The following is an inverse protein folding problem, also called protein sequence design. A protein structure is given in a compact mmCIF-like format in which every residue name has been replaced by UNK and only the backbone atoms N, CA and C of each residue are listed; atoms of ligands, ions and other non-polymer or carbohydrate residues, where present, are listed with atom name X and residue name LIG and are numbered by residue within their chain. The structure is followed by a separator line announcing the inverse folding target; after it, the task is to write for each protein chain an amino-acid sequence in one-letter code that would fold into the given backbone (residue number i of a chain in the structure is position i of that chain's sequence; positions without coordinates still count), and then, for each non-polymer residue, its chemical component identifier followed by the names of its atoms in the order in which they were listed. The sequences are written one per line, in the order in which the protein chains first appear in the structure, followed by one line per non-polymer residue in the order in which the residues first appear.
data_IF_875605575585
#
_entry.id   IF_875605575585
#
_cell.length_a   1.000
_cell.length_b   1.000
_cell.length_c   1.000
_cell.angle_alpha   90.00
_cell.angle_beta   90.00
_cell.angle_gamma   90.00
#
_symmetry.space_group_name_H-M   'P 1'
#
loop_
_entity.id
_entity.type
_entity.pdbx_description
1 polymer ?
#
# COMPACT_ATOMS: atom_id res chain seq x y z
N UNK A 1 -0.02 -7.68 75.16
CA UNK A 1 0.45 -6.95 74.45
C UNK A 1 1.32 -7.78 73.49
N UNK A 2 0.91 -7.15 71.93
CA UNK A 2 1.43 -6.62 70.83
C UNK A 2 2.76 -6.58 71.07
N UNK A 3 3.19 -7.23 70.00
CA UNK A 3 2.95 -6.53 68.11
C UNK A 3 2.67 -7.79 67.26
N UNK A 4 2.33 -7.67 65.95
CA UNK A 4 1.96 -8.63 64.42
C UNK A 4 3.07 -7.37 63.96
N UNK A 5 4.38 -7.86 63.01
CA UNK A 5 5.12 -6.48 62.44
C UNK A 5 4.56 -7.25 60.96
N UNK A 6 2.94 -6.23 60.24
CA UNK A 6 2.65 -6.43 59.28
C UNK A 6 3.44 -6.26 57.61
N UNK A 7 4.42 -7.08 57.08
CA UNK A 7 4.60 -6.64 55.93
C UNK A 7 3.73 -6.37 54.57
N UNK A 8 3.70 -4.71 54.49
CA UNK A 8 2.79 -4.81 53.17
C UNK A 8 3.75 -4.63 52.05
N UNK A 9 3.70 -5.69 51.26
CA UNK A 9 4.40 -5.78 49.62
C UNK A 9 3.52 -4.95 48.64
N UNK A 10 3.12 -3.85 48.93
CA UNK A 10 2.44 -3.18 47.73
C UNK A 10 3.29 -3.23 46.28
N UNK A 11 2.60 -4.72 45.47
CA UNK A 11 2.75 -5.30 44.32
C UNK A 11 2.41 -4.25 43.24
N UNK A 12 3.22 -2.97 42.57
CA UNK A 12 2.60 -2.28 41.64
C UNK A 12 2.38 -3.17 40.20
N UNK A 13 1.36 -3.29 40.02
CA UNK A 13 1.07 -4.11 38.93
C UNK A 13 1.13 -3.59 37.11
N UNK A 14 2.72 -3.97 36.82
CA UNK A 14 2.49 -3.41 35.25
C UNK A 14 1.90 -3.78 34.68
N UNK A 15 0.54 -3.14 34.40
CA UNK A 15 -0.64 -3.30 33.04
C UNK A 15 0.18 -3.25 31.87
N UNK A 16 0.56 -4.73 31.54
CA UNK A 16 0.79 -4.65 29.84
C UNK A 16 -0.10 -4.55 28.84
N UNK A 17 -0.35 -3.44 28.77
CA UNK A 17 -1.07 -2.58 27.24
C UNK A 17 -0.82 -3.70 26.49
N UNK A 18 -1.76 -3.72 25.69
CA UNK A 18 -1.64 -4.37 24.37
C UNK A 18 -1.43 -3.44 23.52
N UNK A 19 -0.08 -2.89 22.74
CA UNK A 19 0.44 -2.35 21.90
C UNK A 19 -0.36 -2.86 20.25
N UNK A 20 -1.49 -2.27 20.02
CA UNK A 20 -2.16 -2.60 18.64
C UNK A 20 -1.07 -2.05 17.88
N UNK A 21 -0.13 -2.51 16.72
CA UNK A 21 0.67 -2.51 15.78
C UNK A 21 -0.81 -1.61 15.09
N UNK A 22 0.14 -0.65 14.75
CA UNK A 22 -0.52 0.70 13.46
C UNK A 22 -0.77 -0.08 12.17
N UNK A 23 -1.22 -0.63 11.38
CA UNK A 23 -1.55 -1.31 9.47
C UNK A 23 -1.61 0.22 9.40
N UNK A 24 -0.88 0.25 8.18
CA UNK A 24 -1.45 0.91 6.99
C UNK A 24 -2.75 0.77 6.86
N UNK A 25 -3.48 2.04 6.23
CA UNK A 25 -5.26 1.75 5.79
C UNK A 25 -5.12 1.58 4.47
N UNK A 26 -6.42 0.83 4.23
CA UNK A 26 -6.69 0.83 2.80
C UNK A 26 -6.48 2.07 1.70
N UNK A 27 -7.16 2.95 2.57
CA UNK A 27 -6.46 4.57 1.92
C UNK A 27 -5.06 4.93 1.65
N UNK A 28 -4.22 4.66 2.39
CA UNK A 28 -2.90 4.68 2.35
C UNK A 28 -2.29 3.73 1.06
N UNK A 29 -2.99 2.36 1.31
CA UNK A 29 -2.01 1.61 0.30
C UNK A 29 -2.89 1.53 -1.24
N UNK A 30 -3.79 2.62 -1.26
CA UNK A 30 -4.40 2.92 -2.86
C UNK A 30 -4.07 4.12 -3.16
N UNK A 31 -3.68 5.15 -2.46
CA UNK A 31 -2.83 6.44 -3.00
C UNK A 31 -1.37 5.66 -2.82
N UNK A 32 -0.50 4.66 -2.56
CA UNK A 32 0.49 4.14 -2.58
C UNK A 32 0.50 3.84 -4.15
N UNK A 33 -0.62 2.67 -4.33
CA UNK A 33 -0.55 2.01 -5.38
C UNK A 33 -0.73 2.98 -7.08
N UNK A 34 -1.80 4.27 -6.67
CA UNK A 34 -2.00 5.17 -7.36
C UNK A 34 -0.59 6.48 -7.76
N UNK A 35 0.08 6.45 -6.92
CA UNK A 35 1.57 6.69 -6.75
C UNK A 35 2.45 6.28 -7.77
N UNK A 36 2.59 4.90 -7.80
CA UNK A 36 3.66 4.13 -8.34
C UNK A 36 2.64 3.97 -10.07
N UNK A 37 1.87 4.14 -10.11
CA UNK A 37 0.56 3.93 -11.58
C UNK A 37 1.49 5.13 -12.30
N UNK A 38 1.41 6.64 -11.61
CA UNK A 38 1.60 7.72 -11.79
C UNK A 38 3.38 8.46 -12.49
N UNK A 39 3.82 7.63 -11.29
CA UNK A 39 5.37 7.85 -11.72
C UNK A 39 6.14 7.06 -12.65
N UNK A 40 5.01 5.91 -12.80
CA UNK A 40 5.68 5.05 -14.02
C UNK A 40 6.28 5.74 -15.19
N UNK A 41 7.71 5.37 -15.14
CA UNK A 41 8.52 5.92 -16.41
C UNK A 41 7.72 5.71 -17.76
N UNK A 42 6.87 6.62 -18.48
CA UNK A 42 6.48 6.15 -19.81
C UNK A 42 7.47 6.45 -20.85
N UNK A 43 7.89 4.81 -21.30
CA UNK A 43 9.10 4.75 -22.00
C UNK A 43 8.73 5.37 -23.72
N UNK A 44 7.17 5.16 -23.87
CA UNK A 44 6.85 5.76 -25.14
C UNK A 44 7.39 4.04 -26.01
N UNK A 45 7.65 3.37 -25.82
CA UNK A 45 7.96 2.37 -26.64
C UNK A 45 7.10 0.94 -26.84
N UNK A 46 6.17 0.64 -27.23
CA UNK A 46 5.60 -0.59 -27.08
C UNK A 46 5.90 -2.00 -26.97
N UNK A 47 5.88 -2.47 -25.82
CA UNK A 47 7.00 -3.79 -25.43
C UNK A 47 8.21 -3.44 -24.67
N UNK A 48 8.29 -1.99 -23.84
CA UNK A 48 9.50 -1.78 -22.95
C UNK A 48 10.12 -2.88 -22.10
N UNK A 49 9.25 -4.32 -22.20
CA UNK A 49 9.35 -5.33 -21.58
C UNK A 49 8.98 -5.00 -19.77
N UNK A 50 8.18 -4.31 -19.93
CA UNK A 50 7.91 -3.85 -18.80
C UNK A 50 6.17 -4.29 -18.63
N UNK A 51 5.46 -4.45 -17.34
CA UNK A 51 4.21 -5.21 -18.03
C UNK A 51 2.93 -3.98 -16.40
N UNK A 52 2.04 -4.41 -17.32
CA UNK A 52 0.68 -3.23 -17.14
C UNK A 52 1.15 -1.47 -16.87
N UNK A 53 0.04 -0.88 -15.88
CA UNK A 53 0.47 0.48 -16.04
C UNK A 53 1.52 1.29 -14.98
N UNK A 54 1.82 -0.14 -14.14
CA UNK A 54 2.79 0.20 -13.39
C UNK A 54 4.06 -0.77 -13.29
N UNK A 55 4.54 -1.04 -14.67
CA UNK A 55 5.74 -1.41 -15.38
C UNK A 55 6.52 -2.12 -14.16
N UNK A 56 5.94 -3.12 -14.07
CA UNK A 56 6.08 -4.15 -13.26
C UNK A 56 7.46 -5.65 -14.56
N UNK A 57 8.37 -6.17 -14.17
CA UNK A 57 9.27 -6.81 -14.66
C UNK A 57 8.82 -8.30 -14.62
N UNK A 58 8.98 -8.89 -15.61
CA UNK A 58 7.90 -10.45 -16.06
C UNK A 58 8.38 -11.53 -15.45
N UNK A 59 9.93 -11.43 -14.76
CA UNK A 59 10.67 -12.15 -13.97
C UNK A 59 9.89 -12.26 -12.34
N UNK A 60 9.18 -10.92 -12.19
CA UNK A 60 8.63 -11.10 -10.88
C UNK A 60 7.01 -11.97 -10.17
N UNK A 61 6.70 -11.68 -11.73
CA UNK A 61 5.20 -11.74 -11.44
C UNK A 61 4.69 -13.32 -11.44
N UNK A 62 5.12 -14.56 -11.60
CA UNK A 62 4.99 -15.37 -11.19
C UNK A 62 4.80 -15.80 -9.65
N UNK A 63 6.05 -15.28 -9.47
CA UNK A 63 6.12 -15.14 -7.42
C UNK A 63 4.84 -14.32 -6.80
N UNK A 64 4.61 -13.12 -7.51
CA UNK A 64 3.96 -12.03 -6.63
C UNK A 64 2.62 -12.23 -7.00
N UNK A 65 2.39 -13.24 -8.54
CA UNK A 65 0.97 -13.41 -8.28
C UNK A 65 0.06 -14.91 -7.32
N UNK A 66 1.66 -15.78 -7.23
CA UNK A 66 0.97 -16.82 -6.38
C UNK A 66 0.99 -16.63 -5.06
N UNK A 67 1.70 -15.36 -4.43
CA UNK A 67 1.72 -15.03 -3.04
C UNK A 67 0.53 -14.13 -3.03
N UNK A 68 -0.36 -13.35 -3.78
CA UNK A 68 -1.31 -12.64 -3.29
C UNK A 68 -2.55 -13.04 -3.76
N UNK A 69 -2.70 -13.68 -4.88
CA UNK A 69 -4.03 -14.56 -5.51
C UNK A 69 -4.05 -16.12 -5.34
N UNK A 70 -2.76 -16.67 -5.19
CA UNK A 70 -2.64 -18.15 -4.90
C UNK A 70 -2.68 -18.73 -6.03
N UNK A 71 -2.01 -18.22 -7.47
CA UNK A 71 -2.05 -18.90 -8.39
C UNK A 71 -0.48 -18.29 -9.09
N UNK A 72 0.02 -18.61 -9.73
CA UNK A 72 1.09 -17.87 -11.04
C UNK A 72 0.49 -17.24 -11.75
N UNK A 73 0.67 -16.18 -12.37
CA UNK A 73 0.23 -15.24 -13.69
C UNK A 73 1.45 -15.48 -14.44
N UNK A 74 0.87 -15.57 -16.01
CA UNK A 74 2.20 -15.19 -16.94
C UNK A 74 1.95 -13.21 -17.28
N UNK A 75 3.68 -12.90 -17.77
CA UNK A 75 3.12 -11.41 -17.76
C UNK A 75 2.09 -11.14 -18.84
N UNK A 76 1.64 -11.84 -19.56
CA UNK A 76 0.24 -11.86 -20.74
C UNK A 76 -0.87 -11.77 -20.04
N UNK A 77 -1.05 -12.24 -19.02
CA UNK A 77 -2.22 -12.39 -18.25
C UNK A 77 -2.68 -11.42 -17.26
N UNK A 78 -1.12 -10.91 -16.96
CA UNK A 78 -1.01 -9.33 -16.27
C UNK A 78 -1.70 -8.11 -16.93
N UNK A 79 -0.77 -8.03 -18.27
CA UNK A 79 -1.19 -6.93 -19.11
C UNK A 79 -2.24 -6.76 -19.42
N UNK A 80 -3.34 -8.40 -19.96
CA UNK A 80 -4.51 -8.26 -20.27
C UNK A 80 -5.52 -8.18 -19.35
N UNK A 81 -5.50 -7.90 -18.59
CA UNK A 81 -5.96 -7.52 -16.96
C UNK A 81 -5.79 -6.65 -16.11
N UNK A 82 -5.96 -5.11 -16.17
CA UNK A 82 -5.55 -4.02 -14.82
C UNK A 82 -6.54 -4.20 -13.83
N UNK A 83 -7.10 -4.97 -14.02
CA UNK A 83 -7.81 -5.50 -12.12
C UNK A 83 -7.23 -6.46 -11.56
N UNK A 84 -6.50 -7.02 -12.33
CA UNK A 84 -5.37 -8.09 -11.86
C UNK A 84 -4.12 -7.56 -11.53
N UNK A 85 -3.70 -6.99 -12.22
CA UNK A 85 -2.64 -6.01 -11.64
C UNK A 85 -2.43 -5.07 -10.71
N UNK A 86 -3.72 -4.59 -10.43
CA UNK A 86 -4.03 -3.40 -9.52
C UNK A 86 -4.13 -4.20 -8.17
N UNK A 87 -4.62 -5.47 -8.34
CA UNK A 87 -5.00 -6.53 -7.28
C UNK A 87 -3.39 -6.98 -6.59
N UNK A 88 -2.77 -7.64 -7.71
CA UNK A 88 -0.93 -8.03 -7.27
C UNK A 88 -0.43 -6.74 -6.58
N UNK A 89 -0.30 -5.71 -7.05
CA UNK A 89 0.43 -4.80 -7.20
C UNK A 89 -0.10 -3.74 -5.66
N UNK A 90 -1.63 -3.78 -5.16
CA UNK A 90 -2.20 -3.64 -3.86
C UNK A 90 -1.74 -4.65 -2.95
N UNK A 91 -1.76 -5.62 -2.99
CA UNK A 91 -1.39 -6.77 -2.03
C UNK A 91 0.23 -6.63 -1.91
N UNK A 92 1.39 -6.45 -2.84
CA UNK A 92 3.10 -6.16 -2.58
C UNK A 92 3.05 -4.60 -2.13
N UNK A 93 2.28 -3.71 -2.53
CA UNK A 93 2.49 -2.61 -1.77
C UNK A 93 2.05 -2.27 -0.27
N UNK A 94 0.40 -2.60 -0.52
CA UNK A 94 0.46 -3.38 1.39
C UNK A 94 1.50 -3.75 2.01
N UNK A 95 2.29 -4.73 1.41
CA UNK A 95 3.33 -5.19 2.41
C UNK A 95 4.29 -4.48 2.41
N UNK A 96 4.95 -4.04 1.11
CA UNK A 96 6.51 -2.93 1.48
C UNK A 96 6.24 -2.27 2.55
N UNK A 97 5.16 -1.04 2.04
CA UNK A 97 4.49 -0.10 2.79
C UNK A 97 4.14 -0.42 4.31
N UNK A 98 4.03 -1.40 4.83
CA UNK A 98 3.75 -1.78 6.43
C UNK A 98 4.90 -1.53 6.93
N UNK A 99 5.50 -2.96 5.89
CA UNK A 99 7.40 -3.17 6.54
C UNK A 99 8.04 -1.58 6.82
N UNK A 100 8.03 -0.66 5.74
CA UNK A 100 8.63 0.34 5.48
C UNK A 100 8.29 1.27 6.89
N UNK A 101 6.91 1.51 6.65
CA UNK A 101 6.03 2.15 8.71
C UNK A 101 6.38 1.41 9.18
N UNK A 102 6.72 0.40 10.23
CA UNK A 102 7.40 0.25 11.00
C UNK A 102 8.96 0.46 11.05
N UNK A 103 9.77 -0.26 10.09
CA UNK A 103 10.92 0.56 10.00
C UNK A 103 11.23 2.01 10.08
N UNK A 104 10.38 2.72 9.81
CA UNK A 104 10.28 3.90 9.77
C UNK A 104 10.37 4.53 10.85
N UNK A 105 9.67 4.16 12.11
CA UNK A 105 9.61 4.77 13.30
C UNK A 105 7.65 5.42 13.11
N UNK A 106 7.10 4.16 12.46
CA UNK A 106 5.81 4.82 11.83
C UNK A 106 5.29 6.34 11.17
N UNK A 107 6.42 6.92 10.44
CA UNK A 107 6.74 7.95 9.56
C UNK A 107 6.38 7.79 8.18
N UNK A 108 5.11 8.10 7.98
CA UNK A 108 4.22 7.40 6.53
C UNK A 108 4.97 7.99 5.25
N UNK A 109 5.28 9.53 5.14
CA UNK A 109 6.34 9.94 4.12
C UNK A 109 7.57 8.52 3.78
N UNK A 110 8.65 8.65 5.04
CA UNK A 110 9.51 7.60 5.51
C UNK A 110 9.08 6.22 4.48
N UNK A 111 7.82 6.07 5.24
CA UNK A 111 7.94 4.48 4.24
C UNK A 111 7.64 4.80 2.74
N UNK A 112 6.60 5.72 2.44
CA UNK A 112 6.36 6.27 1.49
C UNK A 112 7.44 6.36 0.32
N UNK A 113 8.64 7.11 0.67
CA UNK A 113 10.24 7.10 -0.19
C UNK A 113 10.70 5.93 -0.22
N UNK A 114 10.43 5.00 1.29
CA UNK A 114 11.85 3.64 1.11
C UNK A 114 10.62 2.82 0.45
N UNK A 115 9.76 2.67 0.24
CA UNK A 115 8.81 1.77 -0.81
C UNK A 115 9.01 2.23 -2.21
N UNK A 116 8.41 3.14 -2.51
CA UNK A 116 9.45 3.70 -3.95
C UNK A 116 10.60 3.27 -3.94
N UNK A 117 11.58 3.74 -3.09
CA UNK A 117 13.01 3.24 -3.73
C UNK A 117 12.96 1.68 -4.15
N UNK A 118 12.25 0.79 -2.80
CA UNK A 118 12.23 -0.57 -2.86
C UNK A 118 11.74 -0.79 -4.40
N UNK A 119 10.65 -0.17 -4.81
CA UNK A 119 9.90 -0.65 -6.33
C UNK A 119 10.79 -0.23 -7.63
N UNK A 120 11.79 0.37 -7.17
CA UNK A 120 12.56 0.68 -8.65
C UNK A 120 13.81 0.25 -8.18
N UNK A 121 14.47 -0.67 -7.18
CA UNK A 121 15.92 -1.11 -7.03
C UNK A 121 16.02 -2.52 -6.35
N UNK A 122 14.33 -2.85 -5.70
CA UNK A 122 14.73 -3.93 -4.58
C UNK A 122 15.20 -3.35 -3.62
N UNK A 123 15.67 -2.39 -3.23
CA UNK A 123 16.50 -1.67 -1.74
C UNK A 123 15.34 -0.44 -0.84
N UNK A 124 15.20 -0.60 -0.11
CA UNK A 124 14.53 0.68 0.46
C UNK A 124 15.67 1.91 0.60
N UNK A 125 16.06 1.77 0.55
CA UNK A 125 17.55 3.04 0.80
C UNK A 125 18.22 3.09 -0.81
N UNK A 126 18.89 3.99 -0.44
CA UNK A 126 19.92 4.28 -1.49
C UNK A 126 18.94 5.17 -2.86
N UNK A 127 18.56 5.66 -2.74
CA UNK A 127 17.78 6.69 -3.74
C UNK A 127 17.85 7.60 -3.71
N UNK A 128 18.93 8.23 -3.27
CA UNK A 128 18.92 9.76 -3.14
C UNK A 128 19.62 10.52 -3.79
N UNK A 129 19.85 10.03 -4.52
CA UNK A 129 20.62 11.14 -6.09
C UNK A 129 20.33 10.63 -7.36
N UNK A 130 20.41 11.11 -8.40
CA UNK A 130 20.15 10.46 -9.23
C UNK A 130 18.20 10.57 -9.96
N UNK A 131 18.27 9.25 -11.10
CA UNK A 131 17.24 9.20 -11.55
C UNK A 131 16.21 8.20 -10.85
N UNK A 132 17.33 7.92 -9.78
CA UNK A 132 16.09 6.93 -8.73
C UNK A 132 15.40 8.02 -7.34
N UNK A 133 16.28 8.99 -7.34
CA UNK A 133 16.03 10.50 -6.55
C UNK A 133 14.83 10.34 -6.72
N UNK A 134 14.92 11.44 -8.69
CA UNK A 134 14.13 11.72 -9.06
C UNK A 134 12.32 10.99 -9.15
N UNK A 135 12.33 9.64 -9.75
CA UNK A 135 11.42 8.90 -9.79
C UNK A 135 10.92 8.74 -8.06
N UNK A 136 11.64 8.24 -6.55
CA UNK A 136 11.08 8.47 -5.96
C UNK A 136 10.59 9.99 -5.10
N UNK A 137 10.81 11.54 -5.52
CA UNK A 137 10.15 12.14 -5.45
C UNK A 137 8.49 12.29 -6.29
N UNK A 138 8.48 12.06 -7.45
CA UNK A 138 7.86 12.11 -8.46
C UNK A 138 6.51 11.28 -7.11
N UNK A 139 7.00 10.23 -6.90
CA UNK A 139 5.94 9.07 -6.13
C UNK A 139 5.63 9.62 -4.62
N UNK A 140 6.61 10.69 -4.19
CA UNK A 140 6.22 11.15 -3.10
C UNK A 140 5.12 12.23 -3.71
N UNK A 141 5.31 12.84 -4.31
CA UNK A 141 4.40 14.12 -4.85
C UNK A 141 3.10 13.50 -4.65
N UNK A 142 2.77 12.68 -6.23
CA UNK A 142 1.47 11.99 -6.53
C UNK A 142 0.82 11.31 -5.11
N UNK A 143 1.40 10.51 -4.03
CA UNK A 143 1.37 10.12 -3.35
C UNK A 143 0.49 10.96 -1.83
N UNK A 144 0.90 12.26 -1.95
CA UNK A 144 0.53 13.24 -1.01
C UNK A 144 -0.46 13.87 -1.91
N UNK A 145 -0.77 14.04 -3.20
CA UNK A 145 -1.96 14.49 -4.23
C UNK A 145 -2.83 13.50 -4.33
N UNK A 146 -2.64 12.23 -3.90
CA UNK A 146 -3.82 11.20 -3.59
C UNK A 146 -4.48 11.28 -2.40
N UNK A 147 -3.52 11.18 -1.24
CA UNK A 147 -3.72 11.66 -0.09
C UNK A 147 -4.65 13.00 0.63
N UNK A 148 -4.81 14.04 -0.11
CA UNK A 148 -5.38 15.69 -0.17
C UNK A 148 -6.43 14.97 -1.01
N UNK A 149 -7.13 14.39 -1.48
CA UNK A 149 -8.28 13.76 -2.26
C UNK A 149 -9.21 12.87 -1.00
N UNK A 150 -10.26 13.78 -0.89
CA UNK A 150 -11.34 13.49 0.23
C UNK A 150 -11.31 11.77 -0.28
N UNK A 151 -12.11 11.05 0.47
CA UNK A 151 -12.71 9.53 -0.29
C UNK A 151 -13.74 9.65 -1.09
N UNK A 152 -13.78 9.73 -1.92
CA UNK A 152 -15.70 9.75 -2.85
C UNK A 152 -16.21 9.06 -1.75
N UNK A 153 -17.09 9.63 -1.25
CA UNK A 153 -18.46 9.02 -0.35
C UNK A 153 -18.97 8.27 -1.71
N UNK A 154 -18.83 6.83 -1.44
CA UNK A 154 -19.83 5.80 -1.85
C UNK A 154 -21.04 6.44 -1.76
N UNK A 155 -21.84 6.81 -3.74
CA UNK A 155 -22.89 6.92 -3.68
C UNK A 155 -23.73 5.29 -3.56
N UNK A 156 -24.41 6.08 -1.67
CA UNK A 156 -25.05 5.15 -1.32
C UNK A 156 -26.58 5.40 -3.04
N UNK A 157 -26.83 4.86 -3.35
CA UNK A 157 -27.93 4.05 -4.20
C UNK A 157 -28.76 4.16 -3.47
N UNK A 158 -29.32 4.90 -2.46
CA UNK A 158 -30.94 5.16 -1.52
C UNK A 158 -31.60 4.95 -3.07
N UNK A 159 -32.25 3.62 -3.10
CA UNK A 159 -33.35 3.13 -3.28
C UNK A 159 -34.29 4.26 -3.50
N UNK A 160 -34.71 4.97 -4.64
CA UNK A 160 -36.13 5.36 -5.34
C UNK A 160 -36.08 5.60 -6.68
N UNK A 161 -36.12 4.19 -6.82
CA UNK A 161 -36.31 4.15 -8.74
C UNK A 161 -37.83 3.72 -8.50
N UNK A 162 -39.21 4.35 -8.81
CA UNK A 162 -40.62 3.52 -8.89
C UNK A 162 -40.51 3.71 -10.12
N UNK A 163 -41.09 2.16 -10.76
CA UNK A 163 -41.80 1.89 -12.06
C UNK A 163 -43.07 2.87 -12.11
N UNK A 164 -43.26 4.10 -13.05
CA UNK A 164 -44.47 3.94 -13.54
C UNK A 164 -44.67 3.24 -14.94
N UNK A 165 -46.03 2.35 -14.27
CA UNK A 165 -46.67 1.46 -15.04
C UNK A 165 -46.75 2.16 -16.17
N UNK A 166 -46.72 1.75 -17.61
CA UNK A 166 -47.95 2.51 -18.60
C UNK A 166 -49.37 2.62 -18.68
N UNK A 167 -50.06 3.24 -18.37
CA UNK A 167 -51.78 3.33 -18.93
C UNK A 167 -52.27 2.98 -20.04
N UNK A 168 -52.56 2.02 -20.22
CA UNK A 168 -53.33 1.11 -21.61
C UNK A 168 -54.79 2.69 -22.04
#
# INVERSE_FOLDING_TARGET
MRLLLGGIIVSLGLGTLPVQAQQVTDTQVGAMVEALRLAAPKTGKTNDGLYSEWQITPGIIPSWSKQCIGRELTPQEVEASPAKAREIVSCIARRELQKQYVAGNRNEITAVRRTACWWMTGNATGCNSGATATYVQRVVDFYQQQSAKKPVEAVSTSSNYRPQTPKK
#
